data_IF_633059089937
#
_entry.id   IF_633059089937
#
_cell.length_a   1.000
_cell.length_b   1.000
_cell.length_c   1.000
_cell.angle_alpha   90.00
_cell.angle_beta   90.00
_cell.angle_gamma   90.00
#
_symmetry.space_group_name_H-M   'P 1'
#
loop_
_entity.id
_entity.type
_entity.pdbx_description
1 polymer ?
#
# COMPACT_ATOMS: atom_id res chain seq x y z
N UNK A 1 -5.72 -17.94 -8.41
CA UNK A 1 -4.79 -17.04 -8.48
C UNK A 1 -4.90 -15.68 -8.78
N UNK A 2 -4.16 -14.66 -8.74
CA UNK A 2 -4.50 -13.43 -9.09
C UNK A 2 -4.15 -13.52 -10.28
N UNK A 3 -3.04 -14.02 -10.89
CA UNK A 3 -2.66 -13.64 -12.61
C UNK A 3 -2.09 -15.21 -12.69
N UNK A 4 -2.30 -15.25 -14.23
CA UNK A 4 -1.46 -16.67 -14.49
C UNK A 4 -0.26 -15.62 -15.04
N UNK A 5 0.79 -17.35 -15.16
CA UNK A 5 1.91 -17.13 -15.08
C UNK A 5 2.74 -16.15 -16.41
N UNK A 6 1.87 -16.18 -17.10
CA UNK A 6 2.11 -15.49 -18.36
C UNK A 6 1.68 -14.15 -18.68
N UNK A 7 0.56 -13.40 -17.79
CA UNK A 7 0.37 -12.52 -17.39
C UNK A 7 0.78 -11.41 -16.30
N UNK A 8 0.98 -9.90 -16.65
CA UNK A 8 1.62 -9.23 -15.77
C UNK A 8 0.68 -8.41 -15.09
N UNK A 9 0.66 -8.65 -14.01
CA UNK A 9 -0.60 -7.86 -12.96
C UNK A 9 -0.02 -6.61 -12.85
N UNK A 10 -0.72 -5.66 -13.46
CA UNK A 10 -0.96 -4.67 -12.68
C UNK A 10 -1.19 -4.12 -12.07
N UNK A 11 -0.91 -3.71 -10.76
CA UNK A 11 -0.97 -2.90 -9.19
C UNK A 11 -0.77 -1.59 -9.34
N UNK A 12 -1.27 -0.35 -9.50
CA UNK A 12 -0.88 1.27 -8.98
C UNK A 12 -1.06 0.89 -7.83
N UNK A 13 0.42 2.13 -7.34
CA UNK A 13 0.80 2.30 -6.07
C UNK A 13 -0.31 3.81 -5.73
N UNK A 14 -0.88 3.13 -4.53
CA UNK A 14 -2.06 3.82 -3.21
C UNK A 14 -1.22 4.13 -2.45
N UNK A 15 -1.83 5.57 -1.98
CA UNK A 15 -1.42 5.91 -0.35
C UNK A 15 -2.60 6.34 0.50
N UNK A 16 -3.50 5.92 0.35
CA UNK A 16 -4.73 6.35 1.18
C UNK A 16 -6.13 5.36 0.88
N UNK A 17 -7.41 5.43 1.63
CA UNK A 17 -8.41 4.55 1.32
C UNK A 17 -8.90 5.55 -0.07
N UNK A 18 -9.12 6.80 -0.28
CA UNK A 18 -9.42 7.47 -1.74
C UNK A 18 -8.84 6.54 -2.62
N UNK A 19 -7.35 6.76 -2.98
CA UNK A 19 -6.75 6.76 -4.38
C UNK A 19 -7.04 5.18 -4.10
N UNK A 20 -7.47 4.19 -3.55
CA UNK A 20 -7.60 2.79 -3.18
C UNK A 20 -9.16 2.40 -3.70
N UNK A 21 -9.73 3.21 -3.35
CA UNK A 21 -11.01 3.18 -4.09
C UNK A 21 -11.49 3.97 -5.12
N UNK A 22 -10.25 4.83 -6.11
CA UNK A 22 -10.08 5.28 -7.55
C UNK A 22 -9.58 3.96 -7.98
N UNK A 23 -8.82 3.51 -7.73
CA UNK A 23 -7.97 2.01 -8.09
C UNK A 23 -9.21 1.06 -8.65
N UNK A 24 -9.58 0.51 -7.53
CA UNK A 24 -10.34 -0.53 -7.65
C UNK A 24 -12.24 -0.24 -8.70
N UNK A 25 -12.37 1.05 -8.54
CA UNK A 25 -13.15 2.05 -9.45
C UNK A 25 -13.18 1.84 -10.56
N UNK A 26 -11.49 1.52 -10.96
CA UNK A 26 -11.46 1.62 -12.69
C UNK A 26 -11.16 0.60 -13.09
N UNK A 27 -10.80 -0.45 -11.98
CA UNK A 27 -11.08 -1.85 -12.51
C UNK A 27 -10.06 -2.43 -12.47
N UNK A 28 -8.90 -2.59 -11.82
CA UNK A 28 -7.55 -3.30 -11.00
C UNK A 28 -7.80 -3.92 -10.12
N UNK A 29 -7.06 -5.26 -10.76
CA UNK A 29 -7.48 -6.27 -9.87
C UNK A 29 -6.43 -6.48 -8.37
N UNK A 30 -5.88 -5.58 -7.97
CA UNK A 30 -4.87 -5.39 -7.17
C UNK A 30 -4.30 -4.38 -7.34
N UNK A 31 -3.87 -3.77 -5.55
CA UNK A 31 -3.37 -2.43 -5.76
C UNK A 31 -2.15 -2.64 -4.01
N UNK A 32 -1.35 -1.75 -4.83
CA UNK A 32 -0.05 -1.31 -3.71
C UNK A 32 -0.04 -0.55 -2.86
N UNK A 33 -0.13 -0.27 -1.51
CA UNK A 33 0.50 0.70 -0.90
C UNK A 33 1.99 0.98 -0.91
N UNK A 34 2.10 2.42 -1.07
CA UNK A 34 3.58 2.76 -1.35
C UNK A 34 3.96 3.21 -0.33
N UNK A 35 5.05 3.05 0.25
CA UNK A 35 6.03 3.47 1.73
C UNK A 35 6.39 5.15 1.29
N UNK A 36 6.72 5.29 0.10
CA UNK A 36 6.88 6.66 -0.59
C UNK A 36 5.54 7.84 -0.20
N UNK A 37 4.41 7.17 -1.19
CA UNK A 37 3.35 7.60 -1.07
C UNK A 37 2.79 7.88 0.19
N UNK A 38 2.78 6.79 0.93
CA UNK A 38 2.16 7.42 2.18
C UNK A 38 2.63 8.40 3.02
N UNK A 39 4.34 8.43 3.01
CA UNK A 39 5.11 9.06 3.22
C UNK A 39 5.08 11.01 3.19
N UNK A 40 5.06 10.56 1.85
CA UNK A 40 4.68 12.29 1.23
C UNK A 40 3.18 12.92 1.53
N UNK A 41 2.53 12.07 1.73
CA UNK A 41 1.10 12.34 1.53
C UNK A 41 0.37 12.60 3.18
N UNK A 42 1.03 11.71 4.25
CA UNK A 42 0.77 11.69 5.51
C UNK A 42 1.51 12.47 6.90
N UNK A 43 3.09 12.28 5.89
CA UNK A 43 3.91 13.18 6.82
C UNK A 43 4.50 14.55 6.35
N UNK A 44 4.26 14.39 5.09
CA UNK A 44 5.10 15.40 4.04
C UNK A 44 5.99 15.51 4.76
N UNK A 45 7.13 14.18 4.04
CA UNK A 45 8.63 13.97 4.51
C UNK A 45 8.98 13.21 3.31
N UNK A 46 10.40 13.23 3.29
CA UNK A 46 10.93 12.05 2.01
C UNK A 46 10.39 10.88 2.64
N UNK A 47 11.07 10.06 1.89
CA UNK A 47 10.99 8.39 2.05
C UNK A 47 12.45 8.00 2.41
N UNK A 48 12.87 8.14 3.95
CA UNK A 48 14.03 8.19 4.33
C UNK A 48 13.97 7.15 5.69
N UNK A 49 12.65 6.65 6.07
CA UNK A 49 12.48 5.76 6.95
C UNK A 49 11.90 6.26 8.27
N UNK A 50 11.34 7.91 7.94
CA UNK A 50 10.31 8.15 8.47
C UNK A 50 9.35 7.89 9.37
N UNK A 51 8.51 7.10 8.25
CA UNK A 51 7.17 6.67 8.44
C UNK A 51 7.31 5.19 9.25
N UNK A 52 6.43 5.21 10.39
CA UNK A 52 6.78 4.16 11.34
C UNK A 52 5.51 2.41 10.87
N UNK A 53 5.79 1.93 11.34
CA UNK A 53 5.17 0.82 11.60
C UNK A 53 3.31 0.65 11.87
N UNK A 54 3.46 1.28 12.87
CA UNK A 54 1.90 1.54 12.72
C UNK A 54 1.25 2.88 11.96
N UNK A 55 1.43 3.59 11.58
CA UNK A 55 0.89 4.61 10.67
C UNK A 55 1.42 3.53 9.23
N UNK A 56 2.49 3.03 8.76
CA UNK A 56 2.41 1.88 8.04
C UNK A 56 1.13 1.04 7.63
N UNK A 57 0.70 0.69 9.13
CA UNK A 57 -0.58 -0.26 9.28
C UNK A 57 -1.68 0.07 9.31
N UNK A 58 -1.73 1.11 9.95
CA UNK A 58 -3.01 2.33 9.93
C UNK A 58 -3.35 2.40 8.60
N UNK A 59 -2.20 2.99 7.90
CA UNK A 59 -2.75 3.11 6.26
C UNK A 59 -3.64 1.78 5.28
N UNK A 60 -2.35 0.93 5.86
CA UNK A 60 -3.37 -0.39 5.47
C UNK A 60 -4.45 -0.60 5.79
N UNK A 61 -4.57 -0.60 7.16
CA UNK A 61 -6.18 -1.06 7.90
C UNK A 61 -7.22 0.13 7.22
N UNK A 62 -7.19 1.14 6.88
CA UNK A 62 -7.76 1.91 6.45
C UNK A 62 -8.05 1.98 4.76
N UNK A 63 -7.30 0.77 3.89
CA UNK A 63 -7.08 0.61 2.58
C UNK A 63 -7.87 -0.53 2.81
N UNK A 64 -7.46 -1.39 3.47
CA UNK A 64 -8.32 -2.44 3.63
C UNK A 64 -10.11 -3.02 3.92
N UNK A 65 -9.94 -1.88 4.49
CA UNK A 65 -11.62 -1.49 4.90
C UNK A 65 -12.58 -0.80 3.61
N UNK A 66 -11.85 -0.18 3.25
CA UNK A 66 -12.09 0.61 1.65
C UNK A 66 -12.98 -0.25 0.47
N UNK A 67 -11.81 -1.25 0.13
CA UNK A 67 -11.59 -2.14 -1.01
C UNK A 67 -11.99 -3.62 -0.81
N UNK A 68 -12.84 -3.78 -2.02
CA UNK A 68 -12.33 -5.72 -2.11
C UNK A 68 -11.63 -6.43 -2.44
N UNK A 69 -10.93 -5.83 -3.37
CA UNK A 69 -9.79 -6.41 -3.70
C UNK A 69 -8.23 -6.13 -2.73
N UNK A 70 -7.45 -7.00 -3.48
CA UNK A 70 -5.97 -7.41 -2.52
C UNK A 70 -5.35 -6.12 -2.17
N UNK A 71 -4.57 -6.08 -1.20
CA UNK A 71 -3.82 -5.46 -1.14
C UNK A 71 -2.03 -5.95 -0.89
N UNK A 72 -0.87 -5.28 -1.72
CA UNK A 72 0.20 -5.67 -1.05
C UNK A 72 1.11 -4.57 -0.53
N UNK A 73 1.66 -4.49 0.99
CA UNK A 73 2.01 -3.49 1.88
C UNK A 73 3.60 -3.17 1.55
N UNK A 74 4.14 -2.05 1.17
CA UNK A 74 5.65 -1.70 1.40
C UNK A 74 5.61 -1.81 2.91
N UNK A 75 6.28 -2.45 3.51
CA UNK A 75 6.69 -2.62 4.64
C UNK A 75 8.26 -1.62 4.94
N UNK A 76 8.95 -1.36 4.44
CA UNK A 76 10.27 -1.10 4.25
C UNK A 76 11.36 -2.35 4.49
N UNK A 77 11.83 -2.56 5.54
CA UNK A 77 13.31 -3.02 6.02
C UNK A 77 11.98 -3.86 7.00
N UNK A 78 11.26 -3.76 7.58
CA UNK A 78 10.20 -4.60 8.68
C UNK A 78 10.27 -3.78 9.57
N UNK A 79 11.04 -2.56 9.75
CA UNK A 79 10.83 -1.40 11.03
C UNK A 79 11.53 -1.62 12.39
N UNK A 80 12.73 -2.79 11.69
CA UNK A 80 13.40 -3.37 13.14
C UNK A 80 14.18 -4.34 12.39
N UNK A 81 14.03 -5.29 13.67
CA UNK A 81 14.99 -7.01 13.21
C UNK A 81 13.79 -7.59 13.47
N UNK A 82 14.23 -9.13 13.22
CA UNK A 82 13.12 -10.56 13.26
C UNK A 82 12.32 -10.52 14.76
N UNK A 83 12.56 -9.28 15.42
CA UNK A 83 11.38 -9.97 16.80
C UNK A 83 10.64 -8.33 16.93
N UNK A 84 10.92 -7.38 16.17
CA UNK A 84 10.20 -6.34 16.90
C UNK A 84 10.00 -5.34 15.12
#
# INVERSE_FOLDING_TARGET
MLSNKDEILVMPGVYDALTAKIAEQVGFKAIFQTGYGTSASMLAMPDFGFLSMAETLETARRITRAVSIPLIVDVDTGYGNPLT
#
